data_IF_450429764845
#
_entry.id   IF_450429764845
#
_cell.length_a   1.000
_cell.length_b   1.000
_cell.length_c   1.000
_cell.angle_alpha   90.00
_cell.angle_beta   90.00
_cell.angle_gamma   90.00
#
_symmetry.space_group_name_H-M   'P 1'
#
loop_
_entity.id
_entity.type
_entity.pdbx_description
1 polymer ?
#
# COMPACT_ATOMS: atom_id res chain seq x y z
N UNK A 1 -17.10 -10.50 -20.03
CA UNK A 1 -18.41 -10.19 -19.04
C UNK A 1 -17.69 -9.49 -18.02
N UNK A 2 -17.36 -8.03 -17.80
CA UNK A 2 -16.68 -7.49 -16.29
C UNK A 2 -17.78 -8.33 -15.43
N UNK A 3 -16.16 -8.20 -14.20
CA UNK A 3 -16.71 -9.00 -12.74
C UNK A 3 -17.55 -7.64 -12.10
N UNK A 4 -17.60 -6.46 -12.27
CA UNK A 4 -18.29 -5.51 -11.79
C UNK A 4 -18.77 -4.18 -12.82
N UNK A 5 -19.79 -3.51 -12.48
CA UNK A 5 -20.31 -2.83 -12.64
C UNK A 5 -20.03 -1.06 -12.90
N UNK A 6 -19.63 -0.30 -14.22
CA UNK A 6 -18.74 0.95 -13.96
C UNK A 6 -19.41 1.79 -13.65
N UNK A 7 -20.79 2.46 -13.76
CA UNK A 7 -21.55 3.60 -13.63
C UNK A 7 -22.76 3.29 -12.83
N UNK A 8 -23.87 2.12 -13.16
CA UNK A 8 -24.53 1.72 -12.31
C UNK A 8 -24.94 0.04 -12.40
N UNK A 9 -26.22 -0.41 -11.49
CA UNK A 9 -26.50 -1.94 -11.30
C UNK A 9 -26.15 -2.06 -10.35
N UNK A 10 -26.36 -3.52 -9.71
CA UNK A 10 -26.86 -3.93 -8.51
C UNK A 10 -24.99 -4.40 -8.34
N UNK A 11 -24.52 -4.44 -9.08
CA UNK A 11 -22.51 -4.77 -9.21
C UNK A 11 -21.99 -3.71 -9.05
N UNK A 12 -22.28 -2.58 -8.70
CA UNK A 12 -21.51 -1.59 -8.64
C UNK A 12 -21.08 -0.69 -7.65
N UNK A 13 -19.17 -0.89 -7.94
CA UNK A 13 -18.55 -0.76 -6.70
C UNK A 13 -19.33 1.07 -6.07
N UNK A 14 -19.70 0.40 -4.32
CA UNK A 14 -19.98 1.86 -3.76
C UNK A 14 -19.26 3.08 -3.62
N UNK A 15 -19.08 4.21 -4.13
CA UNK A 15 -18.74 5.69 -3.66
C UNK A 15 -18.03 5.51 -1.99
N UNK A 16 -17.22 5.75 -1.53
CA UNK A 16 -16.74 5.82 -0.18
C UNK A 16 -16.17 7.23 -0.16
N UNK A 17 -16.79 8.27 0.67
CA UNK A 17 -16.26 9.91 0.64
C UNK A 17 -15.19 9.81 2.15
N UNK A 18 -15.27 8.63 2.54
CA UNK A 18 -14.46 8.56 4.18
C UNK A 18 -12.81 8.07 3.86
N UNK A 19 -12.97 6.87 3.10
CA UNK A 19 -11.88 6.05 3.34
C UNK A 19 -11.49 5.99 1.34
N UNK A 20 -10.15 5.97 1.37
CA UNK A 20 -9.76 5.25 -0.03
C UNK A 20 -8.18 4.56 0.65
N UNK A 21 -8.37 3.42 0.34
CA UNK A 21 -7.02 2.45 0.66
C UNK A 21 -5.86 2.61 -0.69
N UNK A 22 -5.77 3.79 -1.05
CA UNK A 22 -5.21 4.45 -1.91
C UNK A 22 -3.73 3.79 -2.35
N UNK A 23 -3.15 3.11 -1.81
CA UNK A 23 -1.55 2.65 -1.95
C UNK A 23 -1.43 1.59 -2.63
N UNK A 24 -2.88 0.53 -3.15
CA UNK A 24 -2.79 -1.00 -3.49
C UNK A 24 -3.52 -0.68 -5.00
N UNK A 25 -3.99 0.23 -5.23
CA UNK A 25 -4.96 0.37 -6.56
C UNK A 25 -4.49 1.04 -7.82
N UNK A 26 -3.10 1.58 -7.76
CA UNK A 26 -2.56 2.55 -9.01
C UNK A 26 -2.58 1.37 -9.87
N UNK A 27 -2.52 0.14 -9.88
CA UNK A 27 -2.27 -0.75 -10.74
C UNK A 27 -3.55 -0.83 -11.64
N UNK A 28 -4.87 -0.27 -10.86
CA UNK A 28 -5.78 -0.08 -11.74
C UNK A 28 -6.11 0.97 -13.09
N UNK A 29 -4.90 2.01 -12.76
CA UNK A 29 -5.27 3.24 -13.80
C UNK A 29 -4.53 2.60 -14.99
N UNK A 30 -3.59 1.68 -14.87
CA UNK A 30 -2.71 1.20 -16.27
C UNK A 30 -3.85 0.06 -16.64
N UNK A 31 -4.50 -0.75 -15.52
CA UNK A 31 -5.35 -1.84 -16.32
C UNK A 31 -6.45 -0.65 -17.22
N UNK A 32 -6.94 0.02 -16.80
CA UNK A 32 -8.23 0.90 -17.40
C UNK A 32 -7.72 0.98 -18.82
N UNK A 33 -6.38 1.50 -18.50
CA UNK A 33 -5.70 1.95 -20.12
C UNK A 33 -5.13 0.57 -21.40
N UNK A 34 -4.96 -0.45 -20.24
CA UNK A 34 -4.28 -1.30 -20.82
C UNK A 34 -5.65 -2.51 -21.84
N UNK A 35 -6.50 -2.48 -21.03
CA UNK A 35 -7.72 -3.16 -20.81
C UNK A 35 -8.89 -2.66 -21.49
N UNK A 36 -8.70 -2.51 -23.15
CA UNK A 36 -9.34 -2.19 -23.91
C UNK A 36 -10.32 -3.53 -23.87
N UNK A 37 -9.96 -4.53 -23.72
CA UNK A 37 -10.18 -5.58 -23.51
C UNK A 37 -10.68 -6.60 -22.84
N UNK A 38 -11.81 -6.66 -22.20
CA UNK A 38 -12.98 -7.34 -21.10
C UNK A 38 -11.99 -8.61 -20.70
N UNK A 39 -11.15 -9.37 -21.14
CA UNK A 39 -10.54 -10.73 -20.70
C UNK A 39 -9.54 -10.46 -19.65
N UNK A 40 -8.63 -8.80 -19.52
CA UNK A 40 -7.30 -8.85 -19.11
C UNK A 40 -8.18 -8.77 -17.45
N UNK A 41 -8.91 -7.55 -17.48
CA UNK A 41 -9.33 -7.25 -15.63
C UNK A 41 -9.84 -8.49 -15.15
N UNK A 42 -10.06 -9.94 -15.70
CA UNK A 42 -10.75 -10.94 -15.01
C UNK A 42 -10.69 -12.10 -15.00
N UNK A 43 -9.20 -11.87 -15.32
CA UNK A 43 -8.31 -12.97 -15.15
C UNK A 43 -6.52 -13.15 -14.57
N UNK A 44 -6.23 -11.54 -14.85
CA UNK A 44 -4.79 -11.46 -14.29
C UNK A 44 -4.20 -11.35 -13.15
N UNK A 45 -3.99 -12.24 -12.21
CA UNK A 45 -3.40 -11.79 -10.62
C UNK A 45 -2.36 -11.05 -10.92
N UNK A 46 -1.90 -9.93 -12.12
CA UNK A 46 -0.77 -9.21 -12.62
C UNK A 46 -0.28 -8.69 -11.47
N UNK A 47 -0.64 -8.40 -10.66
CA UNK A 47 -0.94 -6.65 -9.15
C UNK A 47 -0.69 -7.65 -7.58
N UNK A 48 -0.94 -9.23 -7.87
CA UNK A 48 -0.76 -9.98 -7.17
C UNK A 48 0.01 -11.09 -6.70
N UNK A 49 1.14 -11.00 -5.59
CA UNK A 49 2.04 -11.69 -5.09
C UNK A 49 1.68 -12.87 -5.15
N UNK A 50 2.25 -14.20 -5.97
CA UNK A 50 1.55 -15.58 -5.67
C UNK A 50 1.36 -15.95 -4.75
N UNK A 51 2.63 -15.83 -3.55
CA UNK A 51 2.41 -16.05 -2.13
C UNK A 51 1.27 -15.49 -1.29
N UNK A 52 1.19 -13.85 -2.03
CA UNK A 52 -0.48 -13.67 -1.06
C UNK A 52 -1.92 -14.11 -1.45
N UNK A 53 -1.92 -15.32 -0.72
CA UNK A 53 -3.05 -16.14 -0.52
C UNK A 53 -4.47 -14.85 -0.62
N UNK A 54 -4.62 -14.09 0.84
CA UNK A 54 -5.74 -13.44 1.58
C UNK A 54 -6.05 -12.34 -0.30
N UNK A 55 -5.17 -11.71 -0.81
CA UNK A 55 -5.32 -10.95 -1.89
C UNK A 55 -5.97 -12.18 -3.31
N UNK A 56 -4.99 -13.15 -3.64
CA UNK A 56 -5.66 -13.87 -4.44
C UNK A 56 -7.01 -14.74 -3.80
N UNK A 57 -7.61 -15.14 -2.82
CA UNK A 57 -8.86 -15.83 -2.73
C UNK A 57 -9.96 -14.79 -2.64
N UNK A 58 -9.27 -13.11 -2.20
CA UNK A 58 -10.46 -12.41 -2.38
C UNK A 58 -10.71 -11.89 -3.98
N UNK A 59 -9.50 -11.67 -4.79
CA UNK A 59 -9.64 -11.53 -6.01
C UNK A 59 -10.79 -12.37 -7.39
N UNK A 60 -10.14 -14.03 -6.52
CA UNK A 60 -11.56 -15.43 -7.37
C UNK A 60 -12.91 -14.71 -6.84
N UNK A 61 -12.79 -14.04 -6.00
CA UNK A 61 -14.70 -13.96 -5.69
C UNK A 61 -14.96 -12.45 -5.33
N UNK A 62 -15.02 -11.49 -6.27
CA UNK A 62 -14.66 -9.95 -5.79
C UNK A 62 -16.37 -8.88 -5.07
N UNK A 63 -17.41 -10.04 -5.72
CA UNK A 63 -18.92 -9.46 -5.32
C UNK A 63 -18.92 -10.19 -4.26
N UNK A 64 -18.32 -11.09 -3.33
CA UNK A 64 -18.17 -11.93 -1.76
C UNK A 64 -17.13 -10.98 -1.20
N UNK A 65 -18.33 -9.99 -0.49
CA UNK A 65 -17.45 -9.08 0.40
C UNK A 65 -18.14 -9.02 1.93
N UNK A 66 -19.82 -9.62 2.10
CA UNK A 66 -19.96 -9.84 3.54
C UNK A 66 -19.65 -10.89 4.18
N UNK A 67 -19.99 -11.19 5.86
CA UNK A 67 -19.23 -12.07 6.49
C UNK A 67 -19.64 -12.99 5.36
N UNK A 68 -18.51 -14.22 5.95
CA UNK A 68 -18.35 -15.37 5.04
C UNK A 68 -17.08 -15.33 4.30
N UNK A 69 -16.98 -13.61 3.98
CA UNK A 69 -16.47 -13.50 3.08
C UNK A 69 -14.42 -13.79 3.00
N UNK A 70 -14.11 -13.34 3.69
CA UNK A 70 -12.66 -13.52 4.09
C UNK A 70 -11.90 -12.15 4.32
N UNK A 71 -12.80 -11.18 3.18
CA UNK A 71 -11.88 -10.03 3.25
C UNK A 71 -11.70 -9.01 4.69
N UNK A 72 -11.61 -8.53 5.13
CA UNK A 72 -10.43 -7.91 5.71
C UNK A 72 -11.98 -7.09 6.55
N UNK A 73 -12.52 -7.20 8.21
CA UNK A 73 -13.54 -6.81 8.30
C UNK A 73 -14.37 -6.90 7.91
N UNK A 74 -14.96 -7.96 7.39
CA UNK A 74 -16.22 -9.02 7.08
C UNK A 74 -16.39 -9.75 8.48
N UNK A 75 -15.71 -10.29 9.28
CA UNK A 75 -15.66 -11.04 10.57
C UNK A 75 -15.93 -9.89 11.96
N UNK A 76 -16.18 -10.52 13.16
CA UNK A 76 -16.63 -10.03 14.33
C UNK A 76 -15.10 -9.65 15.36
N UNK A 77 -14.10 -10.26 15.22
CA UNK A 77 -13.12 -10.72 15.92
C UNK A 77 -12.33 -9.71 15.40
N UNK A 78 -11.52 -8.27 16.14
CA UNK A 78 -10.82 -7.70 15.43
C UNK A 78 -9.80 -7.17 16.89
N UNK A 79 -10.00 -7.86 17.76
CA UNK A 79 -8.97 -7.55 19.04
C UNK A 79 -7.23 -8.01 18.89
N UNK A 80 -6.59 -6.51 18.63
CA UNK A 80 -5.27 -6.14 18.32
C UNK A 80 -5.04 -5.83 16.83
N UNK A 81 -6.08 -5.81 16.59
CA UNK A 81 -6.21 -5.43 14.77
C UNK A 81 -6.05 -3.52 14.47
N UNK A 82 -6.26 -2.90 13.69
CA UNK A 82 -6.48 -1.92 13.26
C UNK A 82 -8.20 -1.22 13.61
N UNK A 83 -8.63 -1.00 15.12
CA UNK A 83 -10.07 -0.91 15.04
C UNK A 83 -10.64 0.19 14.80
N UNK A 84 -10.10 1.09 13.14
CA UNK A 84 -11.30 2.24 13.07
C UNK A 84 -12.81 1.26 12.15
N UNK A 85 -13.38 2.24 12.47
CA UNK A 85 -15.00 1.81 12.34
C UNK A 85 -15.17 1.77 10.68
N UNK A 86 -14.69 2.87 10.15
CA UNK A 86 -14.71 2.68 8.37
C UNK A 86 -14.65 1.54 7.47
N UNK A 87 -13.57 0.60 8.14
CA UNK A 87 -13.37 -0.58 7.52
C UNK A 87 -14.07 -1.46 7.70
N UNK A 88 -15.09 -1.29 8.24
CA UNK A 88 -16.51 -2.39 8.15
C UNK A 88 -17.13 -2.26 7.16
N UNK A 89 -16.87 -0.44 6.45
CA UNK A 89 -17.99 -0.28 5.48
C UNK A 89 -18.12 -1.05 4.61
N UNK A 90 -19.51 -1.12 3.46
CA UNK A 90 -19.30 -2.05 2.70
C UNK A 90 -18.66 -1.74 1.54
N UNK A 91 -18.58 -0.04 1.25
CA UNK A 91 -17.92 0.42 0.38
C UNK A 91 -16.55 0.82 0.37
N UNK A 92 -16.02 0.15 1.65
CA UNK A 92 -14.45 0.19 1.39
C UNK A 92 -14.28 -1.23 1.57
N UNK A 93 -14.83 -2.45 2.46
CA UNK A 93 -14.59 -3.98 2.06
C UNK A 93 -14.60 -4.24 0.41
N UNK A 94 -15.76 -3.78 -0.28
CA UNK A 94 -15.86 -3.92 -1.78
C UNK A 94 -14.60 -3.65 -2.61
N UNK A 95 -13.58 -3.18 -1.88
CA UNK A 95 -12.54 -3.05 -2.86
C UNK A 95 -11.37 -3.70 -2.62
N UNK A 96 -11.56 -4.49 -1.48
CA UNK A 96 -9.87 -5.27 -0.97
C UNK A 96 -9.96 -6.47 -2.29
N UNK A 97 -10.96 -7.02 -2.94
CA UNK A 97 -10.76 -7.75 -4.20
C UNK A 97 -9.87 -7.42 -5.24
N UNK A 98 -9.92 -6.23 -5.19
CA UNK A 98 -8.96 -5.24 -6.40
C UNK A 98 -7.70 -4.89 -6.01
N UNK A 99 -7.44 -5.46 -4.27
CA UNK A 99 -6.12 -4.41 -3.80
C UNK A 99 -5.02 -5.29 -5.03
N UNK A 100 -3.37 -4.81 -4.92
CA UNK A 100 -2.56 -5.28 -4.82
C UNK A 100 -1.58 -5.59 -3.66
N UNK A 101 -0.75 -6.80 -4.06
CA UNK A 101 0.25 -6.89 -3.40
C UNK A 101 1.51 -5.94 -2.84
N UNK A 102 1.58 -5.46 -4.17
CA UNK A 102 2.83 -4.16 -3.85
C UNK A 102 2.03 -2.78 -3.86
N UNK A 103 2.53 -1.65 -3.78
CA UNK A 103 2.32 -0.51 -3.54
C UNK A 103 3.18 0.41 -3.86
N UNK A 104 3.06 2.06 -4.67
CA UNK A 104 3.41 2.46 -4.74
C UNK A 104 3.70 3.65 -3.62
N UNK A 105 4.96 3.77 -3.69
CA UNK A 105 5.75 5.48 -2.50
C UNK A 105 4.81 6.19 -3.02
N UNK A 106 4.67 7.08 -1.82
CA UNK A 106 3.71 8.54 -1.72
C UNK A 106 4.27 9.35 -2.47
N UNK A 107 5.11 9.83 -2.69
CA UNK A 107 6.23 10.95 -3.48
C UNK A 107 5.87 10.46 -5.32
N UNK A 108 5.67 9.25 -5.43
CA UNK A 108 5.14 8.98 -7.11
C UNK A 108 3.73 9.52 -7.34
N UNK A 109 2.73 10.09 -6.32
CA UNK A 109 1.71 10.82 -7.05
C UNK A 109 1.26 11.84 -5.92
N UNK A 110 1.97 12.02 -5.43
CA UNK A 110 2.22 13.99 -4.43
C UNK A 110 3.45 14.31 -4.91
N UNK A 111 3.09 15.52 -4.46
CA UNK A 111 4.31 16.89 -4.50
C UNK A 111 5.74 16.44 -3.57
N UNK A 112 6.57 17.25 -3.56
CA UNK A 112 7.66 17.06 -2.92
C UNK A 112 7.46 17.86 -1.61
N UNK A 113 7.68 17.86 -0.28
CA UNK A 113 7.98 18.69 0.70
C UNK A 113 6.41 19.03 1.68
N UNK A 114 6.63 20.01 2.42
CA UNK A 114 5.78 20.06 4.17
C UNK A 114 4.18 20.54 3.79
N UNK A 115 4.38 21.14 2.67
CA UNK A 115 2.90 22.22 1.99
C UNK A 115 2.03 21.25 1.09
N UNK A 116 0.79 20.68 1.75
CA UNK A 116 -0.47 20.56 0.71
C UNK A 116 0.41 18.76 0.29
N UNK A 117 1.02 18.42 0.93
CA UNK A 117 1.09 16.75 1.25
C UNK A 117 0.14 15.62 2.16
N UNK A 118 0.18 14.47 1.67
CA UNK A 118 -0.36 13.55 2.62
C UNK A 118 0.51 13.32 3.39
N UNK A 119 0.38 12.98 4.83
CA UNK A 119 1.31 12.72 5.93
C UNK A 119 0.82 11.50 6.41
N UNK A 120 1.73 10.30 7.02
CA UNK A 120 1.17 9.21 7.71
C UNK A 120 0.63 9.67 8.84
N UNK A 121 -0.55 9.29 9.22
CA UNK A 121 -1.52 9.47 10.34
C UNK A 121 -0.59 8.10 11.52
N UNK A 122 -0.21 8.96 13.01
CA UNK A 122 0.61 8.15 13.56
C UNK A 122 0.43 6.78 14.58
N UNK A 123 -1.18 6.45 14.01
CA UNK A 123 -1.85 5.93 15.01
C UNK A 123 -2.12 4.26 14.04
N UNK A 124 -1.99 4.29 12.54
CA UNK A 124 -1.92 3.61 12.37
C UNK A 124 -1.14 3.31 10.87
N UNK A 125 -0.63 2.45 10.24
CA UNK A 125 0.20 2.45 9.00
C UNK A 125 -0.82 2.71 7.58
N UNK A 126 -1.51 2.59 8.06
CA UNK A 126 -3.26 2.19 6.82
C UNK A 126 -3.50 3.29 6.19
N UNK A 127 -3.61 4.50 6.99
CA UNK A 127 -3.74 5.91 6.45
C UNK A 127 -3.20 7.04 6.30
N UNK A 128 -3.25 7.76 5.06
CA UNK A 128 -3.07 9.08 4.73
C UNK A 128 -3.70 10.11 5.92
N UNK A 129 -3.03 11.45 6.41
CA UNK A 129 -3.75 12.47 6.62
C UNK A 129 -3.53 13.82 5.20
N UNK A 130 -4.52 14.81 5.34
CA UNK A 130 -3.35 15.94 4.87
C UNK A 130 -4.99 17.43 4.59
N UNK A 131 -4.01 17.95 4.98
CA UNK A 131 -5.06 19.74 5.10
C UNK A 131 -5.05 20.37 3.79
N UNK A 132 -6.14 21.34 3.90
CA UNK A 132 -6.16 21.71 2.72
C UNK A 132 -6.27 21.18 1.09
N UNK A 133 -5.79 21.86 0.01
CA UNK A 133 -6.13 21.22 -1.31
C UNK A 133 -5.00 20.72 -2.08
N UNK A 134 -4.92 19.22 -1.30
CA UNK A 134 -3.63 18.33 -1.66
C UNK A 134 -3.67 17.81 -3.36
N UNK A 135 -2.80 18.50 -4.36
CA UNK A 135 -2.66 18.07 -5.24
C UNK A 135 -1.91 16.81 -5.88
N UNK A 136 -2.92 15.90 -6.38
CA UNK A 136 -2.46 14.59 -6.80
C UNK A 136 -2.07 14.47 -8.16
N UNK A 137 -0.93 13.35 -8.38
CA UNK A 137 -0.59 13.00 -9.94
C UNK A 137 0.50 14.22 -10.36
N UNK A 138 0.51 14.76 -11.52
CA UNK A 138 1.36 15.73 -12.35
C UNK A 138 2.93 15.62 -12.08
N UNK A 139 3.38 14.55 -11.75
CA UNK A 139 4.88 13.52 -10.87
C UNK A 139 5.12 13.33 -12.91
N UNK A 140 6.62 13.76 -13.16
CA UNK A 140 7.30 13.23 -14.46
C UNK A 140 8.35 12.12 -14.09
N UNK A 141 8.61 11.20 -14.90
CA UNK A 141 9.67 10.37 -14.64
C UNK A 141 10.95 11.00 -14.27
N UNK A 142 10.89 12.44 -14.93
CA UNK A 142 12.28 13.42 -15.11
C UNK A 142 12.65 13.87 -13.49
N UNK A 143 11.64 13.71 -12.66
CA UNK A 143 11.26 14.57 -11.42
C UNK A 143 12.71 13.31 -10.21
N UNK A 144 12.81 12.44 -10.62
CA UNK A 144 13.37 11.27 -10.17
C UNK A 144 15.15 11.43 -10.41
N UNK A 145 15.15 11.94 -9.50
CA UNK A 145 16.84 12.18 -9.74
C UNK A 145 17.70 10.83 -9.52
N UNK A 146 17.97 10.20 -8.52
CA UNK A 146 18.35 8.88 -8.64
C UNK A 146 17.19 7.23 -8.77
N UNK A 147 17.25 7.25 -10.33
CA UNK A 147 16.07 6.44 -10.81
C UNK A 147 16.86 4.93 -9.88
N UNK A 148 17.75 4.05 -9.96
CA UNK A 148 18.68 3.30 -9.59
C UNK A 148 18.68 2.99 -8.03
N UNK A 149 18.32 3.84 -7.60
CA UNK A 149 18.37 3.95 -5.82
C UNK A 149 16.74 4.31 -5.01
N UNK A 150 16.21 4.76 -6.31
CA UNK A 150 15.26 4.92 -5.61
C UNK A 150 13.88 3.97 -5.83
N UNK A 151 13.28 3.84 -4.98
CA UNK A 151 12.11 2.98 -4.46
C UNK A 151 11.06 3.02 -5.68
N UNK A 152 10.33 2.40 -6.22
CA UNK A 152 9.10 3.39 -7.34
C UNK A 152 7.79 2.09 -6.30
N UNK A 153 8.15 1.31 -6.51
CA UNK A 153 7.02 -0.16 -6.12
C UNK A 153 7.70 -0.65 -4.91
N UNK A 154 6.82 -1.09 -3.41
CA UNK A 154 7.29 -2.30 -2.76
C UNK A 154 5.84 -3.40 -2.50
N UNK A 155 6.78 -5.09 -1.87
CA UNK A 155 5.66 -5.23 -1.47
C UNK A 155 5.64 -4.56 0.34
N UNK A 156 4.37 -5.02 0.61
CA UNK A 156 3.90 -4.70 2.34
C UNK A 156 4.53 -5.83 3.32
N UNK A 157 4.76 -7.11 2.67
CA UNK A 157 5.17 -7.99 3.50
C UNK A 157 6.10 -8.79 2.92
N UNK A 158 7.41 -8.92 3.72
CA UNK A 158 8.34 -9.91 2.61
C UNK A 158 8.04 -11.38 2.83
N UNK A 159 6.94 -12.11 2.10
CA UNK A 159 6.66 -13.46 1.37
C UNK A 159 7.10 -14.40 1.74
N UNK A 160 8.48 -13.83 1.11
CA UNK A 160 9.74 -15.41 1.44
C UNK A 160 10.11 -15.63 2.56
N UNK A 161 10.31 -14.86 3.36
CA UNK A 161 10.49 -14.90 5.03
C UNK A 161 9.38 -15.42 6.16
N UNK A 162 9.87 -16.43 6.93
CA UNK A 162 8.86 -16.97 7.96
C UNK A 162 8.25 -15.56 8.86
N UNK A 163 6.99 -15.77 8.92
CA UNK A 163 6.25 -14.72 9.64
C UNK A 163 5.68 -13.57 9.08
N UNK A 164 6.14 -14.03 7.95
CA UNK A 164 6.25 -12.40 6.22
C UNK A 164 6.56 -11.18 7.05
N UNK A 165 7.52 -10.45 7.64
CA UNK A 165 7.87 -9.25 8.33
C UNK A 165 7.34 -8.27 7.60
N UNK A 166 6.31 -7.28 8.42
CA UNK A 166 6.60 -5.94 7.66
C UNK A 166 7.91 -5.39 6.59
N UNK A 167 7.67 -4.40 5.61
CA UNK A 167 8.39 -4.16 5.29
C UNK A 167 9.18 -3.06 6.24
N UNK A 168 9.05 -2.97 7.16
CA UNK A 168 9.59 -2.00 7.74
C UNK A 168 10.52 -2.56 9.05
N UNK A 169 10.57 -3.75 9.51
CA UNK A 169 11.88 -4.60 10.08
C UNK A 169 13.04 -4.50 9.34
N UNK A 170 14.12 -4.42 10.17
CA UNK A 170 15.28 -4.00 9.76
C UNK A 170 15.86 -5.44 8.73
N UNK A 171 15.44 -6.38 8.99
CA UNK A 171 15.73 -7.56 8.34
C UNK A 171 14.26 -8.04 7.35
N UNK A 172 13.78 -7.44 7.12
CA UNK A 172 12.73 -7.80 5.84
C UNK A 172 13.50 -7.60 4.71
N UNK A 173 13.10 -8.54 3.79
CA UNK A 173 13.90 -8.11 2.32
C UNK A 173 13.01 -8.27 1.55
N UNK A 174 11.90 -7.42 1.55
CA UNK A 174 10.87 -7.63 0.96
C UNK A 174 11.26 -7.40 -0.69
N UNK A 175 10.66 -7.60 -2.03
CA UNK A 175 11.17 -7.11 -3.06
C UNK A 175 10.35 -6.00 -3.34
N UNK A 176 11.48 -5.28 -4.15
CA UNK A 176 11.15 -4.18 -4.61
C UNK A 176 11.54 -3.44 -5.92
N UNK A 177 10.56 -2.59 -6.63
CA UNK A 177 10.94 -2.07 -8.00
C UNK A 177 11.08 -0.50 -7.83
N UNK A 178 12.36 -0.74 -8.21
CA UNK A 178 13.23 0.84 -8.30
C UNK A 178 12.49 1.53 -9.76
N UNK A 179 12.82 2.94 -9.94
CA UNK A 179 12.43 3.71 -10.76
C UNK A 179 13.06 3.58 -11.92
N UNK A 180 13.82 3.23 -12.26
CA UNK A 180 14.90 2.85 -13.30
C UNK A 180 14.08 0.90 -14.19
N UNK A 181 13.52 0.30 -13.29
CA UNK A 181 13.04 -0.58 -13.59
C UNK A 181 13.45 -2.49 -13.28
N UNK A 182 14.43 -1.89 -12.39
CA UNK A 182 15.51 -2.72 -11.71
C UNK A 182 14.77 -3.04 -10.09
N UNK A 183 15.25 -4.46 -10.30
CA UNK A 183 14.52 -5.08 -8.56
C UNK A 183 15.55 -4.79 -7.96
N UNK A 184 15.36 -4.34 -6.55
CA UNK A 184 15.85 -4.30 -5.35
C UNK A 184 15.88 -5.52 -4.17
N UNK A 185 16.69 -6.33 -3.62
CA UNK A 185 16.54 -7.52 -2.99
C UNK A 185 17.09 -7.29 -1.50
N UNK A 186 17.97 -5.74 -1.61
CA UNK A 186 18.45 -5.48 -0.46
C UNK A 186 17.38 -5.52 0.77
N UNK A 187 18.02 -5.58 1.94
CA UNK A 187 17.23 -5.72 3.11
C UNK A 187 16.61 -4.53 3.42
N UNK A 188 15.46 -3.83 4.05
CA UNK A 188 14.98 -2.83 4.55
C UNK A 188 15.68 -1.67 5.73
N UNK A 189 16.49 -2.81 6.43
CA UNK A 189 17.82 -1.89 7.08
C UNK A 189 18.78 -1.41 6.37
N UNK A 190 19.24 -1.90 5.09
CA UNK A 190 20.09 -1.06 4.29
C UNK A 190 19.23 0.30 4.08
N UNK A 191 17.98 0.63 3.79
CA UNK A 191 17.78 1.50 3.52
C UNK A 191 17.56 3.04 4.10
N UNK A 192 18.02 4.08 3.58
CA UNK A 192 17.90 5.49 4.47
C UNK A 192 16.80 5.49 5.38
N UNK A 193 16.83 6.29 6.37
CA UNK A 193 15.56 6.63 7.34
C UNK A 193 14.48 7.24 6.78
N UNK A 194 13.22 6.77 6.97
CA UNK A 194 12.48 7.78 6.55
C UNK A 194 12.57 8.92 7.02
N UNK A 195 11.36 10.38 6.75
CA UNK A 195 11.29 10.90 7.39
C UNK A 195 9.73 11.62 6.77
N UNK A 196 9.27 12.57 7.74
CA UNK A 196 7.83 12.73 7.64
C UNK A 196 7.67 13.89 6.72
N UNK A 197 6.48 14.01 5.72
CA UNK A 197 6.85 14.91 4.82
C UNK A 197 6.23 16.28 5.34
N UNK A 198 5.26 16.44 6.81
CA UNK A 198 5.38 17.62 7.26
C UNK A 198 6.38 18.28 8.05
N UNK A 199 7.29 17.04 8.57
CA UNK A 199 8.50 17.81 9.09
C UNK A 199 9.93 16.84 8.58
N UNK A 200 10.64 17.63 7.37
CA UNK A 200 11.06 16.96 6.60
C UNK A 200 12.85 16.20 7.43
N UNK A 201 12.79 17.47 8.65
CA UNK A 201 14.13 17.09 9.72
C UNK A 201 13.89 15.81 11.23
N UNK A 202 12.81 15.37 10.71
CA UNK A 202 12.54 13.85 11.71
C UNK A 202 12.31 12.67 10.96
N UNK A 203 13.01 12.02 11.93
CA UNK A 203 13.03 10.45 11.30
C UNK A 203 11.67 9.84 11.73
N UNK A 204 10.63 9.78 10.76
CA UNK A 204 9.33 9.40 11.11
C UNK A 204 9.79 7.73 11.36
N UNK A 205 9.20 7.15 12.55
CA UNK A 205 8.56 5.93 12.99
C UNK A 205 7.32 5.68 13.06
N UNK A 206 6.82 4.24 13.20
CA UNK A 206 5.84 3.80 13.19
C UNK A 206 5.17 2.30 13.66
N UNK A 207 4.69 2.29 14.79
CA UNK A 207 4.11 0.83 15.22
C UNK A 207 3.28 0.53 13.88
N UNK A 208 3.58 -0.75 13.71
CA UNK A 208 3.04 -1.60 12.89
C UNK A 208 2.05 -2.32 13.80
N UNK A 209 0.32 -1.61 13.18
CA UNK A 209 -0.82 -2.20 13.48
C UNK A 209 -1.39 -2.74 12.47
N UNK A 210 -1.42 -4.43 12.48
CA UNK A 210 -2.14 -5.07 11.38
C UNK A 210 -3.59 -4.66 10.79
N UNK A 211 -4.02 -4.48 9.65
CA UNK A 211 -5.48 -5.21 9.45
C UNK A 211 -5.76 -6.92 9.64
N UNK A 212 -7.27 -6.93 9.46
CA UNK A 212 -7.32 -8.29 9.93
C UNK A 212 -6.91 -9.26 8.60
N UNK A 213 -6.74 -10.39 8.83
CA UNK A 213 -5.72 -11.21 7.88
C UNK A 213 -4.40 -10.77 7.22
N UNK A 214 -3.45 -10.45 7.91
CA UNK A 214 -2.36 -9.32 8.05
C UNK A 214 -1.61 -10.41 8.81
N UNK A 215 -0.46 -10.50 8.51
CA UNK A 215 0.42 -11.18 9.31
C UNK A 215 0.85 -10.34 10.62
N UNK A 216 0.40 -11.30 11.75
CA UNK A 216 0.79 -10.71 13.22
C UNK A 216 1.79 -9.71 13.63
N UNK A 217 1.96 -8.59 14.34
CA UNK A 217 3.28 -8.12 14.53
C UNK A 217 4.80 -9.50 15.30
N UNK A 218 5.98 -9.61 15.04
CA UNK A 218 6.73 -10.03 15.47
C UNK A 218 6.92 -9.73 16.86
N UNK A 219 6.58 -9.65 17.34
CA UNK A 219 6.30 -9.42 19.42
C UNK A 219 5.01 -9.45 19.51
N UNK A 220 3.82 -9.96 18.64
CA UNK A 220 2.75 -9.95 19.20
C UNK A 220 1.89 -8.84 18.69
N UNK A 221 0.23 -9.02 19.09
CA UNK A 221 -0.63 -7.99 19.03
C UNK A 221 -0.27 -7.10 20.15
N UNK A 222 -0.58 -5.73 19.92
CA UNK A 222 -0.12 -4.41 20.68
C UNK A 222 0.99 -4.56 21.14
N UNK A 223 1.99 -4.90 20.06
CA UNK A 223 3.85 -4.50 20.50
C UNK A 223 3.96 -3.08 20.18
N UNK A 224 4.50 -2.19 20.82
CA UNK A 224 5.03 -0.74 21.06
C UNK A 224 6.10 -0.80 20.15
N UNK A 225 6.73 -1.49 19.59
CA UNK A 225 7.68 -1.39 18.43
C UNK A 225 7.90 -0.12 17.48
N UNK A 226 8.45 0.63 18.16
CA UNK A 226 8.55 1.37 16.78
C UNK A 226 9.61 1.17 15.75
N UNK A 227 8.59 1.52 13.93
CA UNK A 227 9.87 0.75 12.73
C UNK A 227 9.82 1.76 11.81
N UNK A 228 11.22 1.97 11.31
CA UNK A 228 10.96 2.91 10.51
C UNK A 228 10.26 2.70 9.34
N UNK A 229 9.84 3.78 8.51
CA UNK A 229 9.37 3.84 7.55
C UNK A 229 9.81 3.40 5.83
N UNK A 230 11.48 3.97 6.07
CA UNK A 230 12.25 3.50 4.85
C UNK A 230 11.88 4.42 4.14
N UNK A 231 11.80 3.72 2.79
CA UNK A 231 11.39 4.18 1.41
C UNK A 231 10.54 4.31 1.38
N UNK A 232 9.41 4.19 1.90
CA UNK A 232 7.76 4.62 1.64
C UNK A 232 7.48 6.38 2.27
N UNK A 233 9.01 6.94 3.18
CA UNK A 233 8.65 8.34 3.03
C UNK A 233 10.10 8.95 2.97
N UNK A 234 10.97 8.52 1.78
CA UNK A 234 12.53 9.23 1.86
C UNK A 234 12.28 10.69 2.10
N UNK A 235 13.54 10.61 2.31
CA UNK A 235 13.49 12.51 2.78
C UNK A 235 14.21 13.04 1.06
N UNK A 236 13.67 14.49 1.06
CA UNK A 236 13.55 14.79 0.05
C UNK A 236 13.09 14.50 -1.19
N UNK A 237 11.69 13.71 -0.82
CA UNK A 237 11.00 13.17 -1.83
C UNK A 237 11.39 12.20 -3.30
N UNK A 238 11.31 12.62 -4.41
CA UNK A 238 11.72 11.77 -5.75
C UNK A 238 13.06 11.89 -5.89
N UNK A 239 13.58 13.18 -5.15
CA UNK A 239 15.01 14.29 -5.11
C UNK A 239 16.03 13.33 -4.13
N UNK A 240 15.17 12.32 -3.55
CA UNK A 240 15.75 11.93 -2.26
C UNK A 240 16.73 9.86 -2.84
N UNK A 241 17.16 9.50 -1.95
CA UNK A 241 18.15 8.64 -2.47
C UNK A 241 17.26 7.29 -1.05
N UNK A 242 17.09 5.98 -1.64
CA UNK A 242 16.22 5.15 -0.40
C UNK A 242 17.42 4.61 -0.10
N UNK A 243 18.60 3.99 -1.06
CA UNK A 243 19.70 2.56 -0.98
C UNK A 243 20.85 3.86 -0.95
N UNK A 244 21.77 3.98 -0.20
CA UNK A 244 22.88 4.58 -0.97
C UNK A 244 23.87 3.48 -1.84
N UNK A 245 23.89 2.48 -1.73
CA UNK A 245 24.67 1.34 -1.98
C UNK A 245 23.88 1.05 -3.32
N UNK A 246 23.94 0.99 -4.86
CA UNK A 246 23.30 0.14 -5.28
C UNK A 246 23.59 -1.42 -5.01
#
# INVERSE_FOLDING_TARGET
MRRTGRINGATKIQSSTTRLPHRRFSHLVLLDYLAADDNIFNTTTLGIDPADQNVLTWHERPLSYGQGSGVPYAETDLNGYDEDFNWSLTAVRQRWAFASSYEIVPFAWQGDGPNDVYVPVSSTPHLYSGTGSIVLGQRLMSDVAFASQKVHMHEDHDREQKRFPWFAYDHAAVEKLMFDGSINSQISGEANDSYSPADPNNVWRQRYVPIQHYPIPLGGFNDSTELNMRFRWTKNGLQGIDYPTP
#
